data_IF_954719184090
#
_entry.id   IF_954719184090
#
_cell.length_a   1.000
_cell.length_b   1.000
_cell.length_c   1.000
_cell.angle_alpha   90.00
_cell.angle_beta   90.00
_cell.angle_gamma   90.00
#
_symmetry.space_group_name_H-M   'P 1'
#
loop_
_entity.id
_entity.type
_entity.pdbx_description
1 polymer ?
#
# COMPACT_ATOMS: atom_id res chain seq x y z
N UNK A 1 50.04 -17.54 -54.86
CA UNK A 1 49.23 -17.36 -54.65
C UNK A 1 49.76 -17.54 -52.43
N UNK A 2 49.34 -16.16 -52.30
CA UNK A 2 49.33 -15.64 -50.89
C UNK A 2 47.94 -16.59 -50.03
N UNK A 3 47.78 -17.20 -49.34
CA UNK A 3 47.17 -17.39 -48.59
C UNK A 3 46.78 -16.34 -46.95
N UNK A 4 46.01 -15.18 -47.14
CA UNK A 4 45.58 -14.35 -45.95
C UNK A 4 45.00 -15.19 -44.91
N UNK A 5 45.20 -15.43 -43.92
CA UNK A 5 44.63 -15.95 -42.67
C UNK A 5 43.73 -14.42 -41.86
N UNK A 6 42.79 -14.82 -42.39
CA UNK A 6 42.06 -13.86 -41.17
C UNK A 6 41.84 -14.19 -39.61
N UNK A 7 43.13 -13.71 -38.91
CA UNK A 7 42.34 -13.90 -37.32
C UNK A 7 41.12 -13.24 -36.91
N UNK A 8 39.97 -13.95 -36.85
CA UNK A 8 38.58 -13.26 -36.08
C UNK A 8 39.09 -13.02 -34.97
N UNK A 9 39.57 -12.03 -34.57
CA UNK A 9 39.48 -11.70 -32.84
C UNK A 9 38.22 -11.35 -32.25
N UNK A 10 37.63 -12.44 -31.57
CA UNK A 10 35.97 -12.52 -30.91
C UNK A 10 36.35 -11.64 -29.64
N UNK A 11 36.59 -10.76 -29.76
CA UNK A 11 36.10 -9.96 -28.69
C UNK A 11 35.43 -9.94 -27.64
N UNK A 12 34.93 -11.24 -26.88
CA UNK A 12 34.37 -11.65 -25.84
C UNK A 12 34.34 -10.14 -24.98
N UNK A 13 33.32 -9.51 -24.60
CA UNK A 13 32.73 -8.60 -23.56
C UNK A 13 32.13 -9.31 -22.77
N UNK A 14 32.85 -9.79 -21.56
CA UNK A 14 31.88 -9.78 -20.60
C UNK A 14 31.63 -8.69 -19.62
N UNK A 15 30.49 -8.39 -19.78
CA UNK A 15 29.74 -8.11 -18.81
C UNK A 15 29.64 -8.53 -17.18
N UNK A 16 31.16 -7.75 -17.03
CA UNK A 16 31.01 -8.08 -14.94
C UNK A 16 29.82 -7.75 -15.01
N UNK A 17 29.00 -8.43 -14.35
CA UNK A 17 27.65 -8.25 -13.52
C UNK A 17 28.10 -7.72 -12.10
N UNK A 18 28.16 -6.59 -12.16
CA UNK A 18 28.71 -6.48 -10.62
C UNK A 18 28.16 -7.00 -9.49
N UNK A 19 28.60 -7.46 -8.35
CA UNK A 19 27.82 -7.49 -6.71
C UNK A 19 26.97 -6.45 -6.96
N UNK A 20 25.59 -6.85 -6.27
CA UNK A 20 24.85 -5.69 -5.86
C UNK A 20 25.47 -5.62 -4.55
N UNK A 21 25.23 -3.64 -4.14
CA UNK A 21 26.17 -3.12 -3.19
C UNK A 21 24.92 -3.74 -1.99
N UNK A 22 26.26 -3.54 -1.02
CA UNK A 22 25.75 -4.03 0.31
C UNK A 22 25.13 -2.54 1.52
N UNK A 23 24.56 -2.66 2.52
CA UNK A 23 25.23 -1.32 3.85
C UNK A 23 25.82 -1.52 3.85
N UNK A 24 27.07 -2.03 3.60
CA UNK A 24 28.32 -1.48 4.16
C UNK A 24 28.71 -0.37 2.75
N UNK A 25 28.37 -0.60 1.87
CA UNK A 25 28.65 -0.08 0.89
C UNK A 25 28.23 1.72 1.01
N UNK A 26 26.78 1.68 1.05
CA UNK A 26 26.39 2.83 1.55
C UNK A 26 26.83 3.80 2.95
N UNK A 27 27.52 3.02 3.65
CA UNK A 27 27.93 3.17 4.83
C UNK A 27 29.39 4.01 4.64
N UNK A 28 29.99 3.12 3.53
CA UNK A 28 31.27 3.76 3.10
C UNK A 28 30.94 4.93 2.12
N UNK A 29 29.76 4.94 1.39
CA UNK A 29 29.36 5.80 0.14
C UNK A 29 29.16 7.30 0.93
N UNK A 30 28.53 7.40 2.08
CA UNK A 30 28.06 8.58 2.89
C UNK A 30 29.76 8.95 3.55
N UNK A 31 30.38 8.49 3.76
CA UNK A 31 31.95 8.93 4.23
C UNK A 31 32.62 9.90 3.15
N UNK A 32 32.64 9.69 1.71
CA UNK A 32 32.90 10.61 0.97
C UNK A 32 32.08 11.82 0.03
N UNK A 33 30.89 12.44 1.29
CA UNK A 33 30.41 13.26 1.20
C UNK A 33 31.11 14.22 2.50
N UNK A 34 31.22 15.42 2.39
CA UNK A 34 31.55 16.56 3.50
C UNK A 34 30.16 16.65 4.38
N UNK A 35 30.81 16.65 5.43
CA UNK A 35 30.43 16.25 6.94
C UNK A 35 28.84 16.86 7.02
N UNK A 36 28.79 17.95 6.29
CA UNK A 36 27.28 18.70 6.46
C UNK A 36 26.16 17.66 5.87
N UNK A 37 26.93 16.95 4.64
CA UNK A 37 25.88 16.40 3.02
C UNK A 37 25.81 15.09 3.50
N UNK A 38 26.36 13.95 4.69
CA UNK A 38 26.14 12.85 4.69
C UNK A 38 24.98 12.42 4.86
N UNK A 39 24.36 11.53 4.28
CA UNK A 39 23.24 10.70 4.70
C UNK A 39 23.45 10.10 5.79
N UNK A 40 22.29 9.62 6.73
CA UNK A 40 22.18 8.78 7.35
C UNK A 40 21.85 7.40 7.20
N UNK A 41 22.11 6.20 7.13
CA UNK A 41 21.27 4.93 7.31
C UNK A 41 20.68 3.83 8.62
N UNK A 42 19.30 3.67 8.34
CA UNK A 42 18.68 3.20 9.75
C UNK A 42 18.47 1.51 8.98
N UNK A 43 19.08 0.54 9.83
CA UNK A 43 18.87 -0.75 9.50
C UNK A 43 17.33 -1.51 10.36
N UNK A 44 16.71 -2.63 10.12
CA UNK A 44 16.27 -3.63 10.38
C UNK A 44 16.78 -4.86 11.19
N UNK A 45 16.30 -5.15 12.10
CA UNK A 45 17.06 -6.53 12.84
C UNK A 45 17.71 -7.60 11.66
N UNK A 46 17.55 -7.68 10.71
CA UNK A 46 18.33 -8.71 9.54
C UNK A 46 19.17 -7.55 8.63
N UNK A 47 19.72 -6.85 8.88
CA UNK A 47 20.46 -5.83 8.71
C UNK A 47 20.05 -5.18 7.33
N UNK A 48 18.88 -5.14 6.89
CA UNK A 48 18.32 -4.43 5.53
C UNK A 48 18.13 -3.04 6.15
N UNK A 49 18.05 -2.40 4.97
CA UNK A 49 17.75 -0.80 4.75
C UNK A 49 16.04 -0.85 5.21
N UNK A 50 15.80 0.18 6.52
CA UNK A 50 14.89 0.42 6.64
C UNK A 50 14.38 1.98 6.28
N UNK A 51 15.05 2.86 6.59
CA UNK A 51 15.18 4.15 6.10
C UNK A 51 16.75 5.07 5.89
N UNK A 52 16.62 5.44 5.24
CA UNK A 52 17.88 6.53 4.88
C UNK A 52 17.40 8.19 4.09
N UNK A 53 18.07 8.75 5.20
CA UNK A 53 18.00 10.55 5.02
C UNK A 53 19.32 11.13 4.92
N UNK A 54 19.63 11.91 4.00
CA UNK A 54 20.40 12.97 3.46
C UNK A 54 20.71 13.33 1.98
N UNK A 55 21.82 13.18 1.78
CA UNK A 55 21.83 13.37 0.01
C UNK A 55 22.42 12.01 -0.26
N UNK A 56 21.71 11.41 -0.83
CA UNK A 56 21.92 9.68 -1.34
C UNK A 56 22.74 9.77 -2.85
N UNK A 57 22.52 10.82 -3.82
CA UNK A 57 22.80 10.83 -5.06
C UNK A 57 22.87 12.37 -5.77
N UNK A 58 23.79 12.37 -6.79
CA UNK A 58 24.04 13.62 -7.62
C UNK A 58 22.62 13.69 -8.74
N UNK A 59 22.20 14.40 -9.10
CA UNK A 59 21.17 15.43 -9.98
C UNK A 59 20.51 13.99 -10.82
N UNK A 60 19.04 14.30 -11.47
CA UNK A 60 18.96 13.17 -12.38
C UNK A 60 18.41 12.23 -11.97
N UNK A 61 17.28 12.16 -10.80
CA UNK A 61 16.53 11.04 -10.06
C UNK A 61 15.38 11.67 -10.05
N UNK A 62 14.57 12.04 -11.25
CA UNK A 62 13.02 12.59 -11.63
C UNK A 62 12.51 11.42 -12.42
N UNK A 63 12.43 10.77 -12.60
CA UNK A 63 11.47 9.71 -13.66
C UNK A 63 12.31 8.34 -12.79
N UNK A 64 11.37 7.44 -13.41
CA UNK A 64 11.10 6.03 -12.58
C UNK A 64 12.17 4.97 -12.81
N UNK A 65 12.88 5.54 -14.42
CA UNK A 65 14.41 4.78 -14.65
C UNK A 65 15.19 4.87 -13.96
N UNK A 66 15.13 6.01 -13.42
CA UNK A 66 16.44 6.32 -12.89
C UNK A 66 16.53 5.90 -11.63
N UNK A 67 15.52 5.87 -10.61
CA UNK A 67 15.19 5.51 -9.56
C UNK A 67 15.35 4.23 -9.20
N UNK A 68 14.52 3.17 -10.05
CA UNK A 68 14.50 1.82 -10.57
C UNK A 68 15.70 0.92 -10.58
N UNK A 69 16.88 1.81 -11.00
CA UNK A 69 18.20 2.24 -11.43
C UNK A 69 19.27 1.96 -9.94
N UNK A 70 18.55 3.15 -9.38
CA UNK A 70 19.18 3.32 -7.75
C UNK A 70 19.37 1.99 -6.77
N UNK A 71 17.58 1.43 -7.05
CA UNK A 71 17.59 0.35 -6.23
C UNK A 71 18.02 -0.84 -7.06
N UNK A 72 17.76 -1.35 -8.07
CA UNK A 72 19.04 -2.18 -8.61
C UNK A 72 20.25 -2.28 -8.27
N UNK A 73 21.08 -0.91 -8.06
CA UNK A 73 22.56 -1.37 -7.77
C UNK A 73 22.26 -1.20 -6.04
N UNK A 74 21.79 -1.52 -5.04
CA UNK A 74 21.55 -1.40 -3.79
C UNK A 74 20.52 -2.69 -3.59
N UNK A 75 20.08 -3.26 -4.37
CA UNK A 75 18.76 -4.62 -4.22
C UNK A 75 19.16 -5.46 -3.05
N UNK A 76 20.42 -6.01 -2.98
CA UNK A 76 20.97 -6.73 -1.74
C UNK A 76 20.69 -6.25 0.12
N UNK A 77 20.77 -5.21 -0.24
CA UNK A 77 20.65 -3.90 1.10
C UNK A 77 19.42 -3.63 1.67
N UNK A 78 18.40 -3.53 0.57
CA UNK A 78 17.13 -3.16 0.51
C UNK A 78 16.05 -4.51 1.11
N UNK A 79 16.94 -5.62 0.35
CA UNK A 79 16.62 -6.73 0.83
C UNK A 79 15.68 -7.63 -0.21
N UNK A 80 15.43 -6.93 -1.70
CA UNK A 80 15.01 -7.71 -2.71
C UNK A 80 15.83 -8.25 -3.75
N UNK A 81 15.63 -9.82 -4.19
CA UNK A 81 16.38 -9.90 -5.29
C UNK A 81 16.14 -8.85 -6.75
N UNK A 82 15.09 -8.85 -6.99
CA UNK A 82 14.67 -8.29 -8.20
C UNK A 82 13.60 -6.96 -8.00
N UNK A 83 14.20 -6.04 -8.58
CA UNK A 83 13.22 -5.11 -8.57
C UNK A 83 12.03 -5.37 -9.36
N UNK A 84 12.03 -5.85 -10.56
CA UNK A 84 11.31 -6.31 -11.64
C UNK A 84 9.88 -7.17 -11.29
N UNK A 85 10.76 -7.79 -10.47
CA UNK A 85 9.94 -9.17 -10.01
C UNK A 85 9.34 -8.49 -8.34
N UNK A 86 10.16 -8.10 -7.38
CA UNK A 86 9.61 -8.11 -6.37
C UNK A 86 8.70 -6.36 -5.74
N UNK A 87 8.56 -6.11 -7.04
CA UNK A 87 8.38 -4.39 -6.45
C UNK A 87 7.35 -3.97 -7.85
N UNK A 88 6.25 -3.32 -7.85
CA UNK A 88 5.61 -2.76 -8.81
C UNK A 88 5.51 -1.12 -8.59
N UNK A 89 5.33 -0.36 -9.52
CA UNK A 89 5.57 1.37 -9.15
C UNK A 89 3.45 1.37 -9.08
N UNK A 90 3.24 2.08 -7.89
CA UNK A 90 2.12 2.03 -7.73
C UNK A 90 1.85 3.83 -7.91
N UNK A 91 2.42 4.74 -7.54
CA UNK A 91 2.07 5.93 -7.45
C UNK A 91 3.31 7.07 -7.57
N UNK A 92 3.59 7.83 -8.45
CA UNK A 92 4.25 8.88 -8.69
C UNK A 92 3.63 10.14 -8.71
N UNK A 93 4.16 10.83 -8.05
CA UNK A 93 3.87 12.91 -7.84
C UNK A 93 4.58 13.31 -7.36
N UNK A 94 5.03 14.60 -8.29
CA UNK A 94 5.25 15.87 -8.42
C UNK A 94 4.89 16.60 -7.85
N UNK A 95 5.31 17.58 -6.92
CA UNK A 95 4.97 18.95 -5.96
C UNK A 95 5.34 19.87 -7.29
N UNK A 96 4.50 21.16 -6.88
CA UNK A 96 4.26 22.17 -7.52
C UNK A 96 5.85 22.68 -7.30
N UNK A 97 6.56 22.93 -6.38
CA UNK A 97 7.76 23.03 -5.89
C UNK A 97 9.53 22.12 -6.56
N UNK A 98 8.93 21.09 -7.13
CA UNK A 98 9.74 20.29 -8.13
C UNK A 98 10.26 19.28 -7.64
N UNK A 99 9.80 18.80 -6.17
CA UNK A 99 10.31 17.41 -5.89
C UNK A 99 9.46 16.36 -6.11
N UNK A 100 9.85 15.28 -6.20
CA UNK A 100 9.65 14.17 -6.26
C UNK A 100 9.20 12.76 -5.23
N UNK A 101 7.84 11.72 -5.33
CA UNK A 101 7.50 11.17 -4.96
C UNK A 101 7.62 9.81 -5.24
N UNK A 102 8.00 8.76 -5.20
CA UNK A 102 7.53 7.34 -5.48
C UNK A 102 7.48 6.22 -4.73
N UNK A 103 6.20 5.77 -4.99
CA UNK A 103 5.83 4.51 -4.33
C UNK A 103 6.21 3.31 -4.85
N UNK A 104 6.73 2.20 -4.39
CA UNK A 104 6.41 1.10 -4.46
C UNK A 104 6.22 -0.06 -3.85
N UNK A 105 5.20 -0.76 -4.27
CA UNK A 105 4.53 -1.71 -3.82
C UNK A 105 5.18 -3.42 -3.88
N UNK A 106 5.08 -4.25 -2.75
CA UNK A 106 5.72 -5.21 -2.43
C UNK A 106 5.24 -6.35 -3.70
N UNK A 107 5.73 -6.85 -4.12
CA UNK A 107 5.17 -8.18 -4.97
C UNK A 107 5.66 -9.44 -4.15
N UNK A 108 4.96 -10.91 -4.24
CA UNK A 108 5.33 -11.93 -4.35
C UNK A 108 4.69 -13.17 -4.57
N UNK A 109 5.37 -13.55 -6.08
CA UNK A 109 4.79 -14.80 -7.31
C UNK A 109 3.69 -14.08 -7.21
N UNK A 110 3.78 -12.87 -7.96
CA UNK A 110 2.60 -11.90 -8.81
C UNK A 110 1.54 -11.21 -8.22
N UNK A 111 1.74 -11.75 -6.71
CA UNK A 111 0.78 -11.40 -5.73
C UNK A 111 0.92 -10.02 -5.11
N UNK A 112 0.15 -9.10 -4.87
CA UNK A 112 0.66 -8.01 -3.76
C UNK A 112 0.79 -8.72 -2.29
N UNK A 113 2.06 -7.71 -1.42
CA UNK A 113 2.29 -7.96 -0.38
C UNK A 113 1.93 -6.97 0.62
N UNK A 114 0.47 -7.32 1.47
CA UNK A 114 -0.21 -6.11 2.02
C UNK A 114 0.60 -4.97 2.87
N UNK A 115 0.63 -3.77 2.95
CA UNK A 115 1.42 -2.83 3.94
C UNK A 115 2.90 -3.22 4.09
N UNK A 116 3.49 -3.59 2.80
CA UNK A 116 4.68 -3.69 2.19
C UNK A 116 5.24 -2.51 0.98
N UNK A 117 5.82 -1.38 1.37
CA UNK A 117 5.90 -0.43 0.61
C UNK A 117 7.33 -0.04 0.43
N UNK A 118 7.61 0.93 -0.36
CA UNK A 118 9.16 1.45 -0.53
C UNK A 118 8.92 2.52 -1.09
N UNK A 119 9.10 3.73 -0.33
CA UNK A 119 9.04 5.36 -1.11
C UNK A 119 10.22 5.74 -1.38
N UNK A 120 10.04 6.43 -2.21
CA UNK A 120 11.89 7.05 -2.52
C UNK A 120 10.96 8.59 -2.86
N UNK A 121 11.80 9.56 -1.87
CA UNK A 121 11.51 11.26 -2.19
C UNK A 121 12.82 11.31 -2.68
N UNK A 122 12.77 12.39 -3.73
CA UNK A 122 13.35 13.55 -3.97
C UNK A 122 13.11 15.12 -4.18
N UNK A 123 14.62 15.73 -3.58
CA UNK A 123 14.63 16.94 -3.53
C UNK A 123 14.30 18.44 -4.78
N UNK A 124 14.03 19.33 -4.83
CA UNK A 124 13.89 20.22 -6.29
C UNK A 124 15.22 19.93 -7.14
N UNK A 125 16.73 19.50 -6.48
CA UNK A 125 17.29 19.24 -7.45
C UNK A 125 17.51 18.03 -8.22
N UNK A 126 16.59 17.19 -7.94
CA UNK A 126 16.30 15.55 -8.68
C UNK A 126 17.40 14.90 -7.77
N UNK A 127 17.62 15.07 -6.64
CA UNK A 127 18.75 13.97 -5.79
C UNK A 127 17.78 13.44 -4.74
N UNK A 128 17.63 12.26 -4.19
CA UNK A 128 17.56 11.17 -3.53
C UNK A 128 17.28 12.09 -2.07
N UNK A 129 16.91 12.02 -1.45
CA UNK A 129 16.65 12.93 -0.20
C UNK A 129 16.10 11.90 0.90
N UNK A 130 15.41 10.80 0.88
CA UNK A 130 15.21 10.37 1.69
C UNK A 130 14.51 8.51 0.88
N UNK A 131 14.60 7.62 1.61
CA UNK A 131 13.91 6.18 0.70
C UNK A 131 13.19 5.53 2.24
N UNK A 132 12.38 5.44 2.18
CA UNK A 132 11.95 4.54 3.68
C UNK A 132 11.34 3.29 2.72
N UNK A 133 11.50 1.90 3.69
CA UNK A 133 11.58 0.65 3.27
C UNK A 133 10.92 -0.52 3.99
N UNK A 134 9.82 -0.49 3.61
CA UNK A 134 8.97 -1.71 4.84
C UNK A 134 8.92 -3.39 3.52
N UNK A 135 9.67 -3.11 3.17
CA UNK A 135 9.79 -4.44 2.23
C UNK A 135 9.90 -6.37 3.31
N UNK A 136 9.22 -6.91 3.46
CA UNK A 136 9.30 -8.38 3.85
C UNK A 136 10.44 -8.91 3.38
N UNK A 137 11.11 -9.21 3.76
CA UNK A 137 11.83 -10.53 3.65
C UNK A 137 11.67 -12.34 3.75
N UNK A 138 11.91 -12.91 2.99
CA UNK A 138 12.30 -14.56 3.38
C UNK A 138 10.40 -15.01 3.33
N UNK A 139 9.80 -14.64 2.71
CA UNK A 139 8.30 -14.66 2.55
C UNK A 139 8.59 -16.41 1.45
N UNK A 140 7.65 -17.37 2.15
CA UNK A 140 7.97 -18.82 1.71
C UNK A 140 6.44 -19.60 2.07
N UNK A 141 5.84 -19.13 1.34
CA UNK A 141 4.43 -19.53 1.19
C UNK A 141 3.90 -20.47 0.12
N UNK A 142 2.97 -20.99 -0.12
CA UNK A 142 1.84 -21.75 -1.55
C UNK A 142 1.23 -20.52 -1.69
N UNK A 143 0.82 -20.42 -2.86
CA UNK A 143 0.18 -19.40 -3.46
C UNK A 143 -1.52 -20.00 -4.02
N UNK A 144 -1.33 -21.03 -3.73
CA UNK A 144 -2.53 -21.70 -4.31
C UNK A 144 -3.81 -22.11 -3.11
N UNK A 145 -4.30 -21.46 -3.24
CA UNK A 145 -5.46 -21.30 -1.92
C UNK A 145 -6.44 -22.47 -1.16
N UNK A 146 -6.65 -22.89 -0.80
CA UNK A 146 -7.35 -24.16 0.01
C UNK A 146 -8.51 -24.11 -0.14
N UNK A 147 -9.33 -22.85 0.46
CA UNK A 147 -10.80 -22.17 0.16
C UNK A 147 -10.79 -21.38 -0.57
N UNK A 148 -12.13 -21.32 -1.01
CA UNK A 148 -12.60 -20.54 -2.12
C UNK A 148 -12.64 -18.98 -1.37
N UNK A 149 -13.02 -18.08 -2.20
CA UNK A 149 -13.26 -16.54 -1.69
C UNK A 149 -14.45 -16.57 -1.34
N UNK A 150 -15.54 -17.08 -1.74
CA UNK A 150 -17.13 -17.21 -1.19
C UNK A 150 -16.81 -18.03 0.34
N UNK A 151 -16.00 -18.67 0.71
CA UNK A 151 -15.90 -19.85 1.74
C UNK A 151 -15.78 -18.70 2.71
N UNK A 152 -14.41 -17.98 2.62
CA UNK A 152 -13.55 -16.82 3.36
C UNK A 152 -14.89 -15.75 3.46
N UNK A 153 -15.55 -15.41 2.65
CA UNK A 153 -16.84 -14.58 2.64
C UNK A 153 -17.96 -14.69 3.17
N UNK A 154 -17.87 -15.86 3.66
CA UNK A 154 -19.12 -16.53 4.44
C UNK A 154 -18.85 -16.76 5.73
N UNK A 155 -17.59 -16.85 6.58
CA UNK A 155 -17.00 -16.55 7.24
C UNK A 155 -16.47 -15.00 8.00
N UNK A 156 -16.82 -14.40 7.15
CA UNK A 156 -16.27 -12.79 7.71
C UNK A 156 -17.58 -12.44 7.68
N UNK A 157 -18.55 -12.65 7.48
CA UNK A 157 -19.93 -11.79 7.07
C UNK A 157 -20.92 -11.45 7.98
N UNK A 158 -20.88 -12.82 9.16
CA UNK A 158 -21.58 -12.55 10.24
C UNK A 158 -20.80 -11.83 11.21
N UNK A 159 -19.46 -11.01 11.06
CA UNK A 159 -18.66 -10.21 12.19
C UNK A 159 -19.06 -8.85 11.85
N UNK A 160 -19.84 -8.57 11.08
CA UNK A 160 -20.07 -7.16 10.47
C UNK A 160 -22.07 -6.92 10.71
N UNK A 161 -22.42 -6.12 10.56
CA UNK A 161 -23.82 -5.68 10.74
C UNK A 161 -23.90 -5.80 9.46
N UNK A 162 -25.81 -6.30 9.93
CA UNK A 162 -26.66 -7.00 8.61
C UNK A 162 -26.72 -6.17 7.22
N UNK A 163 -26.40 -4.82 7.56
CA UNK A 163 -26.14 -3.98 5.92
C UNK A 163 -25.04 -3.79 5.76
N UNK A 164 -23.85 -4.95 5.45
CA UNK A 164 -23.12 -4.54 5.14
C UNK A 164 -22.80 -5.49 3.42
N UNK A 165 -21.69 -5.13 2.76
CA UNK A 165 -21.68 -5.59 0.99
C UNK A 165 -20.44 -5.48 1.28
N UNK A 166 -19.90 -6.31 0.20
CA UNK A 166 -18.23 -6.79 -0.63
C UNK A 166 -17.67 -5.25 -1.52
N UNK A 167 -17.22 -4.35 -0.52
CA UNK A 167 -16.39 -3.12 -1.30
C UNK A 167 -14.95 -4.31 -2.35
N UNK A 168 -14.58 -4.59 -1.68
CA UNK A 168 -13.39 -4.69 -3.06
C UNK A 168 -12.92 -6.38 -2.25
N UNK A 169 -12.56 -7.35 -3.13
CA UNK A 169 -11.74 -8.83 -2.61
C UNK A 169 -10.24 -9.00 -3.31
N UNK A 170 -9.72 -9.27 -2.97
CA UNK A 170 -7.89 -9.67 -3.42
C UNK A 170 -7.36 -10.66 -2.57
N UNK A 171 -6.68 -12.22 -3.72
CA UNK A 171 -5.66 -12.73 -2.97
C UNK A 171 -4.59 -11.91 -3.20
N UNK A 172 -3.94 -11.72 -1.44
CA UNK A 172 -2.79 -11.67 -1.16
C UNK A 172 -1.98 -12.16 -0.34
N UNK A 173 -0.35 -11.43 -0.17
CA UNK A 173 0.44 -12.18 0.59
C UNK A 173 0.42 -10.92 2.58
N UNK A 174 -0.05 -11.42 3.24
CA UNK A 174 -0.01 -11.11 4.40
C UNK A 174 1.41 -11.42 5.51
N UNK A 175 2.05 -10.43 5.68
CA UNK A 175 3.02 -10.95 6.94
C UNK A 175 3.40 -9.70 8.22
N UNK A 176 3.10 -10.95 9.34
CA UNK A 176 3.15 -10.39 10.48
C UNK A 176 4.18 -10.86 11.28
N UNK A 177 5.12 -10.18 11.61
CA UNK A 177 6.20 -10.74 12.40
C UNK A 177 7.20 -11.89 11.31
N UNK A 178 7.36 -12.36 11.75
CA UNK A 178 8.34 -14.28 10.54
C UNK A 178 7.08 -14.56 10.31
N UNK A 179 5.95 -14.59 10.28
CA UNK A 179 4.58 -15.70 10.01
C UNK A 179 4.62 -14.87 8.70
N UNK A 180 4.14 -15.81 7.55
CA UNK A 180 3.67 -15.05 5.99
C UNK A 180 2.14 -16.11 5.80
N UNK A 181 1.23 -15.02 5.35
CA UNK A 181 -0.13 -15.73 5.48
C UNK A 181 -0.26 -15.65 3.88
N UNK A 182 -0.84 -16.25 3.05
CA UNK A 182 -1.90 -16.24 1.85
C UNK A 182 -2.90 -16.45 2.75
N UNK A 183 -3.81 -14.62 2.08
CA UNK A 183 -5.07 -13.97 2.58
C UNK A 183 -5.82 -13.67 1.44
N UNK A 184 -7.17 -13.99 1.29
CA UNK A 184 -8.31 -12.94 0.95
C UNK A 184 -8.07 -11.91 1.94
N UNK A 185 -8.15 -10.69 1.02
CA UNK A 185 -8.63 -9.13 1.93
C UNK A 185 -9.49 -9.04 1.46
N UNK A 186 -10.54 -8.74 2.60
CA UNK A 186 -12.13 -8.50 2.58
C UNK A 186 -12.32 -7.50 2.93
N UNK A 187 -12.53 -6.53 1.77
CA UNK A 187 -13.50 -4.67 2.63
C UNK A 187 -15.12 -5.28 2.34
N UNK A 188 -15.21 -5.14 3.63
CA UNK A 188 -16.62 -5.10 3.80
C UNK A 188 -17.38 -4.16 4.61
N UNK A 189 -18.15 -3.23 4.01
CA UNK A 189 -18.48 -1.93 4.46
C UNK A 189 -19.99 -2.07 4.59
N UNK A 190 -20.44 -1.41 5.57
CA UNK A 190 -21.50 -1.51 6.22
C UNK A 190 -21.51 -0.33 7.59
N UNK A 191 -23.20 0.01 7.79
CA UNK A 191 -23.30 0.76 8.36
C UNK A 191 -23.69 0.21 10.37
N UNK A 192 -23.15 0.94 11.22
CA UNK A 192 -22.00 1.75 11.19
C UNK A 192 -21.06 2.03 10.87
N UNK A 193 -20.68 0.04 10.88
CA UNK A 193 -19.55 -0.46 10.89
C UNK A 193 -19.17 -0.95 9.49
N UNK A 194 -17.95 -0.20 9.04
CA UNK A 194 -16.69 -1.01 8.14
C UNK A 194 -15.63 -1.50 8.12
N UNK A 195 -15.24 -3.01 7.63
CA UNK A 195 -14.01 -3.42 7.91
C UNK A 195 -13.46 -4.12 6.98
N UNK A 196 -12.04 -4.13 7.32
CA UNK A 196 -11.49 -5.19 6.00
C UNK A 196 -10.96 -6.49 7.15
N UNK A 197 -11.08 -7.55 6.65
CA UNK A 197 -10.68 -8.84 7.56
C UNK A 197 -9.37 -9.39 6.43
N UNK A 198 -8.45 -10.04 6.78
CA UNK A 198 -7.43 -10.81 6.13
C UNK A 198 -7.68 -11.97 6.66
N UNK A 199 -8.67 -12.87 5.77
CA UNK A 199 -9.19 -14.27 6.00
C UNK A 199 -7.61 -15.35 5.66
N UNK A 200 -7.35 -15.92 6.24
CA UNK A 200 -6.02 -17.00 5.84
C UNK A 200 -6.93 -17.83 4.80
N UNK A 201 -6.30 -18.12 3.62
CA UNK A 201 -6.89 -18.80 2.21
C UNK A 201 -6.51 -20.46 2.24
N UNK A 202 -5.86 -21.08 3.20
CA UNK A 202 -5.75 -22.03 3.24
C UNK A 202 -6.91 -23.14 4.76
N UNK A 203 -7.06 -22.16 5.34
CA UNK A 203 -7.64 -22.20 7.24
C UNK A 203 -9.11 -22.33 7.19
N UNK A 204 -9.14 -20.56 6.28
CA UNK A 204 -10.58 -19.73 6.81
C UNK A 204 -10.71 -19.31 7.96
N UNK A 205 -8.99 -19.10 8.70
CA UNK A 205 -9.09 -18.35 9.77
C UNK A 205 -8.36 -16.66 9.48
N UNK A 206 -9.37 -16.23 10.40
CA UNK A 206 -9.63 -14.60 10.67
C UNK A 206 -7.92 -13.82 10.72
N UNK A 207 -6.90 -13.55 10.27
CA UNK A 207 -5.85 -13.45 10.45
C UNK A 207 -6.11 -12.03 11.39
N UNK A 208 -6.71 -11.21 10.31
CA UNK A 208 -6.32 -9.62 10.92
C UNK A 208 -7.75 -8.78 10.73
N UNK A 209 -8.64 -8.15 11.88
CA UNK A 209 -9.68 -7.51 11.35
C UNK A 209 -9.05 -6.10 11.20
N UNK A 210 -9.50 -5.07 10.53
CA UNK A 210 -8.60 -3.56 10.31
C UNK A 210 -10.72 -2.46 10.72
N UNK A 211 -10.67 -1.50 11.79
CA UNK A 211 -12.02 -0.79 11.36
C UNK A 211 -11.48 0.48 9.70
N UNK A 212 -12.60 0.16 9.10
CA UNK A 212 -12.82 1.62 8.12
C UNK A 212 -13.75 2.52 8.81
N UNK A 213 -14.29 2.39 9.80
CA UNK A 213 -15.37 3.65 10.45
C UNK A 213 -14.45 3.75 11.56
N UNK A 214 -14.85 5.35 11.90
CA UNK A 214 -14.32 5.27 13.19
C UNK A 214 -15.78 4.73 14.34
N UNK A 215 -15.00 4.85 15.02
CA UNK A 215 -15.80 4.07 16.26
C UNK A 215 -16.62 5.35 17.43
N UNK A 216 -16.10 6.13 16.96
CA UNK A 216 -15.96 8.07 18.09
C UNK A 216 -14.91 8.84 17.95
N UNK A 217 -15.34 10.05 18.50
CA UNK A 217 -14.30 10.89 17.99
C UNK A 217 -14.76 12.70 17.16
N UNK A 218 -14.22 13.84 16.55
CA UNK A 218 -12.57 14.01 17.29
C UNK A 218 -12.69 14.37 18.30
N UNK A 219 -11.22 14.04 18.70
CA UNK A 219 -10.74 14.79 19.78
C UNK A 219 -9.47 15.23 20.00
N UNK A 220 -9.10 16.74 19.49
CA UNK A 220 -7.63 17.46 19.70
C UNK A 220 -6.95 16.80 20.57
N UNK A 221 -5.99 16.36 20.29
CA UNK A 221 -4.84 16.25 20.69
C UNK A 221 -3.31 16.97 19.77
N UNK A 222 -2.18 16.57 20.22
CA UNK A 222 -0.65 17.01 20.04
C UNK A 222 0.23 15.99 19.75
N UNK A 223 1.55 16.23 18.51
CA UNK A 223 2.05 15.56 18.45
C UNK A 223 3.50 16.20 17.93
N UNK A 224 4.52 15.25 18.22
CA UNK A 224 5.83 15.17 17.16
C UNK A 224 6.13 14.20 16.16
N UNK A 225 6.61 14.86 15.11
CA UNK A 225 6.73 14.39 13.37
C UNK A 225 8.20 13.55 13.47
N UNK A 226 8.43 12.49 13.01
CA UNK A 226 9.90 12.34 13.39
C UNK A 226 10.87 12.91 13.05
N UNK A 227 10.93 14.08 12.29
CA UNK A 227 11.40 15.43 12.00
C UNK A 227 11.48 16.04 12.90
N UNK A 228 11.27 16.00 14.41
CA UNK A 228 11.41 16.63 15.50
C UNK A 228 10.18 18.07 15.50
N UNK A 229 9.18 17.94 14.80
CA UNK A 229 8.11 19.22 14.39
C UNK A 229 7.15 18.99 15.55
N UNK A 230 6.38 20.12 16.06
CA UNK A 230 5.13 19.74 16.59
C UNK A 230 3.90 20.08 15.75
N UNK A 231 3.19 19.31 16.18
CA UNK A 231 1.86 19.52 15.25
C UNK A 231 0.80 19.94 16.37
N UNK A 232 0.24 20.98 16.63
CA UNK A 232 -0.64 21.61 17.69
C UNK A 232 -2.01 21.06 17.82
N UNK A 233 -2.83 20.42 16.65
CA UNK A 233 -4.05 19.94 16.06
C UNK A 233 -3.72 18.51 15.51
N UNK A 234 -3.90 17.67 16.05
CA UNK A 234 -3.91 16.49 15.36
C UNK A 234 -6.13 15.71 15.74
N UNK A 235 -6.64 15.74 14.81
CA UNK A 235 -7.84 15.10 15.17
C UNK A 235 -8.01 13.54 15.33
N UNK A 236 -8.23 12.87 16.41
CA UNK A 236 -8.16 11.91 16.89
C UNK A 236 -9.09 11.26 17.41
N UNK A 237 -9.19 9.82 16.38
CA UNK A 237 -10.61 9.30 16.08
C UNK A 237 -10.03 7.72 17.41
N UNK A 238 -11.03 7.80 18.01
CA UNK A 238 -11.30 6.01 18.38
C UNK A 238 -11.60 5.12 17.52
N UNK A 239 -10.99 3.78 17.41
CA UNK A 239 -10.79 2.73 16.38
C UNK A 239 -9.60 2.00 16.27
N UNK A 240 -9.55 0.93 15.78
CA UNK A 240 -8.68 -0.03 15.36
C UNK A 240 -8.03 -0.04 13.76
N UNK A 241 -6.83 0.67 13.46
CA UNK A 241 -6.37 0.22 12.50
C UNK A 241 -6.81 1.07 10.95
N UNK A 242 -6.85 2.55 11.04
CA UNK A 242 -7.82 3.58 10.20
C UNK A 242 -6.70 3.20 8.94
N UNK A 243 -7.41 3.17 7.58
CA UNK A 243 -6.59 3.45 6.26
C UNK A 243 -7.07 4.88 5.88
N UNK A 244 -7.09 5.63 6.37
CA UNK A 244 -7.32 7.08 6.07
C UNK A 244 -8.60 7.88 6.34
N UNK A 245 -8.76 9.42 5.93
CA UNK A 245 -10.00 9.71 6.48
C UNK A 245 -10.89 9.76 5.10
N UNK A 246 -12.26 9.09 5.01
CA UNK A 246 -13.07 8.62 3.63
C UNK A 246 -13.43 7.67 3.63
N UNK A 247 -14.18 6.63 4.58
CA UNK A 247 -15.06 5.92 3.82
C UNK A 247 -16.45 5.83 3.94
N UNK A 248 -16.84 6.76 3.74
CA UNK A 248 -18.17 7.41 3.47
C UNK A 248 -18.17 7.13 2.20
N UNK A 249 -18.27 5.65 1.63
CA UNK A 249 -18.15 5.68 0.44
C UNK A 249 -19.78 6.28 -0.02
N UNK A 250 -20.29 7.11 -1.20
CA UNK A 250 -21.27 7.80 -1.77
C UNK A 250 -22.41 6.79 -1.95
N UNK A 251 -23.10 5.79 -1.32
CA UNK A 251 -24.01 5.07 -1.70
C UNK A 251 -25.15 5.56 -1.18
N UNK A 252 -24.93 6.39 -0.19
CA UNK A 252 -26.01 7.14 0.90
C UNK A 252 -26.71 8.31 -0.29
N UNK A 253 -27.67 8.00 -1.33
CA UNK A 253 -28.48 8.52 -1.70
C UNK A 253 -29.21 9.04 -0.32
N UNK A 254 -29.27 9.45 0.21
CA UNK A 254 -30.64 10.05 1.25
C UNK A 254 -31.70 10.56 0.45
N UNK A 255 -32.91 9.48 0.03
CA UNK A 255 -33.76 10.17 -0.75
C UNK A 255 -34.61 11.20 0.39
N UNK A 256 -34.33 10.26 1.54
CA UNK A 256 -35.22 10.89 2.76
C UNK A 256 -34.68 10.41 4.39
N UNK A 257 -33.64 11.72 4.42
CA UNK A 257 -32.98 11.06 6.41
C UNK A 257 -34.18 12.37 7.11
N UNK A 258 -35.10 11.43 8.05
CA UNK A 258 -35.95 12.62 9.05
C UNK A 258 -34.86 13.21 9.62
N UNK A 259 -33.73 14.08 9.58
CA UNK A 259 -33.09 14.96 9.82
C UNK A 259 -33.68 16.14 10.39
N UNK A 260 -35.08 16.59 10.45
CA UNK A 260 -35.97 17.04 11.22
C UNK A 260 -37.32 16.62 11.72
N UNK A 261 -37.28 16.41 12.87
CA UNK A 261 -38.60 15.82 13.22
C UNK A 261 -39.69 16.53 12.49
N UNK A 262 -40.81 15.67 12.45
CA UNK A 262 -41.87 16.24 12.29
C UNK A 262 -42.17 17.19 13.22
N UNK A 263 -43.47 17.81 13.86
CA UNK A 263 -43.49 18.18 14.87
C UNK A 263 -43.87 17.59 16.18
N UNK A 264 -43.25 16.47 16.41
CA UNK A 264 -44.00 15.64 17.50
C UNK A 264 -42.64 15.36 18.76
N UNK A 265 -41.32 16.44 18.24
CA UNK A 265 -40.76 16.45 19.46
C UNK A 265 -39.78 15.13 19.25
N UNK A 266 -39.88 13.92 18.60
CA UNK A 266 -39.00 12.62 18.61
C UNK A 266 -38.02 13.03 17.59
N UNK A 267 -36.54 11.73 17.57
CA UNK A 267 -35.75 11.53 16.89
C UNK A 267 -35.43 10.34 16.28
N UNK A 268 -35.60 10.19 15.13
CA UNK A 268 -35.72 8.97 14.15
C UNK A 268 -34.43 9.32 13.19
N UNK A 269 -33.47 8.31 13.83
CA UNK A 269 -32.27 7.42 13.43
C UNK A 269 -32.23 7.19 11.81
N UNK A 270 -33.56 6.98 10.98
CA UNK A 270 -33.33 5.83 10.07
C UNK A 270 -33.26 7.14 8.54
N UNK A 271 -32.35 7.17 8.01
CA UNK A 271 -31.95 7.33 6.90
C UNK A 271 -33.01 6.37 5.88
N UNK A 272 -33.80 6.97 4.87
CA UNK A 272 -34.69 6.03 3.87
C UNK A 272 -33.44 6.22 2.42
N UNK A 273 -33.05 5.04 2.13
CA UNK A 273 -31.92 4.54 1.26
C UNK A 273 -32.30 4.35 -0.28
N UNK A 274 -32.04 5.42 -0.94
CA UNK A 274 -32.82 4.80 -2.66
C UNK A 274 -31.33 4.02 -3.30
N UNK A 275 -31.63 3.14 -3.73
CA UNK A 275 -30.92 1.82 -4.81
C UNK A 275 -31.28 1.84 -5.47
N UNK A 276 -31.06 2.74 -6.69
CA UNK A 276 -31.31 3.01 -8.36
C UNK A 276 -30.31 2.32 -9.50
N UNK A 277 -30.66 1.14 -10.28
CA UNK A 277 -30.12 0.98 -11.44
C UNK A 277 -29.15 2.20 -11.74
N UNK A 278 -30.23 3.25 -12.16
CA UNK A 278 -29.24 4.64 -12.51
C UNK A 278 -28.91 4.21 -14.19
N UNK A 279 -27.89 4.82 -14.52
CA UNK A 279 -26.99 4.54 -15.79
C UNK A 279 -26.18 2.87 -15.78
N UNK A 280 -26.06 2.39 -14.98
CA UNK A 280 -25.52 0.99 -15.16
C UNK A 280 -26.17 -0.23 -15.52
N UNK A 281 -25.78 -1.40 -15.86
CA UNK A 281 -25.70 -2.67 -16.65
C UNK A 281 -26.58 -3.44 -15.77
N UNK A 282 -27.70 -3.88 -16.02
CA UNK A 282 -28.74 -5.05 -15.64
C UNK A 282 -27.62 -5.76 -14.44
N UNK A 283 -27.66 -6.10 -13.43
CA UNK A 283 -26.87 -6.58 -12.74
C UNK A 283 -25.82 -5.61 -11.49
N UNK A 284 -26.46 -4.34 -11.90
CA UNK A 284 -25.89 -3.59 -11.04
C UNK A 284 -26.53 -2.35 -10.69
N UNK A 285 -26.29 -1.10 -9.27
CA UNK A 285 -26.72 -0.24 -9.07
C UNK A 285 -26.11 0.92 -9.20
N UNK A 286 -26.48 1.98 -9.61
CA UNK A 286 -25.26 3.61 -9.42
C UNK A 286 -25.57 4.18 -8.02
N UNK A 287 -24.56 4.43 -7.36
CA UNK A 287 -24.15 5.44 -6.29
C UNK A 287 -24.30 6.46 -6.85
N UNK A 288 -23.82 7.67 -5.84
CA UNK A 288 -24.32 9.11 -5.79
C UNK A 288 -22.97 9.90 -6.46
N UNK A 289 -21.67 8.93 -6.50
CA UNK A 289 -20.66 9.30 -7.24
C UNK A 289 -21.12 9.32 -8.61
N UNK A 290 -21.95 8.10 -9.16
CA UNK A 290 -22.13 7.74 -10.72
C UNK A 290 -21.19 6.65 -10.79
N UNK A 291 -21.09 5.54 -10.13
CA UNK A 291 -20.29 4.74 -9.64
C UNK A 291 -21.18 3.34 -9.95
N UNK A 292 -20.94 2.65 -10.74
CA UNK A 292 -21.85 1.24 -10.90
C UNK A 292 -21.30 0.03 -9.89
N UNK A 293 -21.89 -0.53 -8.73
CA UNK A 293 -22.07 -1.46 -8.36
C UNK A 293 -22.61 -2.63 -8.90
N UNK A 294 -22.32 -4.31 -8.19
CA UNK A 294 -22.82 -5.34 -8.68
C UNK A 294 -24.48 -5.65 -8.00
N UNK A 295 -25.51 -5.94 -7.84
CA UNK A 295 -26.07 -6.01 -7.34
C UNK A 295 -26.60 -7.28 -6.87
N UNK A 296 -25.84 -8.41 -7.08
CA UNK A 296 -26.01 -9.77 -6.38
C UNK A 296 -25.13 -9.96 -5.20
N UNK A 297 -24.61 -8.88 -4.56
CA UNK A 297 -23.67 -8.41 -3.75
C UNK A 297 -24.65 -7.80 -2.50
N UNK A 298 -25.63 -6.86 -3.13
CA UNK A 298 -26.70 -6.41 -2.44
C UNK A 298 -27.57 -7.16 -1.42
N UNK A 299 -28.03 -7.19 -0.58
CA UNK A 299 -28.51 -7.83 0.16
C UNK A 299 -29.66 -7.43 1.09
N UNK A 300 -30.51 -7.13 0.28
CA UNK A 300 -31.93 -6.55 0.69
C UNK A 300 -32.38 -7.62 1.74
N UNK A 301 -32.17 -7.09 3.19
CA UNK A 301 -33.92 -6.99 4.23
C UNK A 301 -33.41 -6.13 5.13
#
# INVERSE_FOLDING_TARGET
>A
MRKIVCYLLFVCVMTQMGQAKTVDDLRLLTKSFGQQNRFRVTTNRNNKIKYIHGLLSVPNYQDVHSIQNFLKEYKTAFGFRSVEEDLVLEKTFQSSSGQSHFTFNQKYKGLPVLFRDLKVHTNRNGQISSISNQFADRINLDISPSISVSTALAIAKPLVSNRTYLKDEQLAVYVEKENSFLVYELDLAGFPISKTFLVDAHSGKIIKEIMQTVDNGPTVGQGMTNLGTVVDELQIYEGNGFIGPDLWPNYLCENYCWEYGDCDDESYDNCELSFEQGSCDEGYTEDCAGDCWNDEHFFYW
#
